data_IF_528908403661
#
_entry.id   IF_528908403661
#
_cell.length_a   1.000
_cell.length_b   1.000
_cell.length_c   1.000
_cell.angle_alpha   90.00
_cell.angle_beta   90.00
_cell.angle_gamma   90.00
#
_symmetry.space_group_name_H-M   'P 1'
#
loop_
_entity.id
_entity.type
_entity.pdbx_description
1 polymer ?
#
# COMPACT_ATOMS: atom_id res chain seq x y z
N UNK A 1 18.94 30.59 15.16
CA UNK A 1 17.59 30.45 15.68
C UNK A 1 16.48 32.08 14.85
N UNK A 2 15.34 31.83 14.87
CA UNK A 2 15.23 33.26 14.04
C UNK A 2 14.48 33.91 15.17
N UNK A 3 14.79 35.23 15.78
CA UNK A 3 14.20 35.91 16.66
C UNK A 3 12.98 35.62 16.29
N UNK A 4 11.93 35.41 17.21
CA UNK A 4 10.54 36.13 17.05
C UNK A 4 9.86 35.55 18.35
N UNK A 5 8.41 36.33 18.26
CA UNK A 5 7.47 36.29 19.44
C UNK A 5 7.08 34.62 20.42
N UNK A 6 7.27 34.25 21.31
CA UNK A 6 6.52 33.15 21.89
C UNK A 6 5.59 32.34 20.89
N UNK A 7 4.67 32.84 21.11
CA UNK A 7 3.33 32.52 20.07
C UNK A 7 3.33 31.62 18.77
N UNK A 8 4.19 32.11 17.78
CA UNK A 8 4.65 31.46 16.69
C UNK A 8 4.77 29.78 17.03
N UNK A 9 5.81 29.78 18.07
CA UNK A 9 5.76 27.66 17.92
C UNK A 9 4.78 27.03 17.99
N UNK A 10 3.34 27.77 18.65
CA UNK A 10 2.25 26.88 18.17
C UNK A 10 1.73 26.91 16.98
N UNK A 11 1.93 27.83 15.88
CA UNK A 11 1.36 27.89 14.45
C UNK A 11 2.13 26.93 13.79
N UNK A 12 3.36 27.06 13.52
CA UNK A 12 4.66 26.34 12.80
C UNK A 12 4.21 24.78 13.05
N UNK A 13 3.99 24.11 11.96
CA UNK A 13 3.46 22.80 11.80
C UNK A 13 4.73 21.94 11.33
N UNK A 14 6.00 20.99 11.91
CA UNK A 14 6.55 20.41 11.17
C UNK A 14 6.23 19.37 10.45
N UNK A 15 7.04 18.59 9.26
CA UNK A 15 6.39 17.49 8.80
C UNK A 15 7.92 16.67 8.85
N UNK A 16 7.33 15.24 8.40
CA UNK A 16 8.62 14.30 8.03
C UNK A 16 7.81 13.42 7.05
N UNK A 17 9.21 13.37 6.31
CA UNK A 17 9.24 12.90 5.55
C UNK A 17 9.45 11.06 5.14
N UNK A 18 8.59 10.55 4.98
CA UNK A 18 8.53 9.08 5.42
C UNK A 18 9.23 8.25 3.87
N UNK A 19 10.22 7.19 4.12
CA UNK A 19 11.07 6.71 3.32
C UNK A 19 10.06 5.70 2.60
N UNK A 20 9.11 5.06 2.96
CA UNK A 20 7.79 4.22 2.15
C UNK A 20 6.47 4.64 2.73
N UNK A 21 5.78 4.40 2.04
CA UNK A 21 4.27 4.52 1.99
C UNK A 21 3.57 4.05 3.03
N UNK A 22 2.80 4.87 3.73
CA UNK A 22 1.91 3.73 4.79
C UNK A 22 0.82 4.98 4.76
N UNK A 23 -0.45 3.80 4.89
CA UNK A 23 -1.96 3.69 5.22
C UNK A 23 -1.73 4.78 6.20
N UNK A 24 -2.96 5.47 6.03
CA UNK A 24 -3.80 6.31 7.41
C UNK A 24 -4.75 5.75 8.01
N UNK A 25 -4.16 5.26 9.16
CA UNK A 25 -5.30 3.78 10.03
C UNK A 25 -6.92 4.02 9.61
N UNK A 26 -6.90 5.39 10.30
CA UNK A 26 -8.59 5.99 9.46
C UNK A 26 -9.70 5.35 8.77
N UNK A 27 -8.53 5.30 7.50
CA UNK A 27 -8.82 4.57 5.95
C UNK A 27 -9.24 3.06 5.41
N UNK A 28 -8.43 2.33 6.72
CA UNK A 28 -8.08 1.24 6.89
C UNK A 28 -9.05 0.55 7.68
N UNK A 29 -9.12 1.02 8.95
CA UNK A 29 -10.36 0.15 10.16
C UNK A 29 -11.29 0.69 10.51
N UNK A 30 -11.72 1.74 9.39
CA UNK A 30 -12.95 2.40 9.83
C UNK A 30 -14.34 1.41 9.22
N UNK A 31 -15.79 1.55 9.64
CA UNK A 31 -16.53 0.81 8.84
C UNK A 31 -17.41 1.53 8.61
N UNK A 32 -17.80 1.39 7.39
CA UNK A 32 -17.54 0.99 6.05
C UNK A 32 -15.64 1.46 6.13
N UNK A 33 -14.83 0.20 5.71
CA UNK A 33 -13.86 0.73 5.33
C UNK A 33 -13.38 1.69 3.98
N UNK A 34 -12.81 2.83 3.72
CA UNK A 34 -13.27 3.80 2.77
C UNK A 34 -12.20 3.25 1.60
N UNK A 35 -10.98 2.48 1.87
CA UNK A 35 -10.29 2.18 0.67
C UNK A 35 -11.22 0.24 -0.13
N UNK A 36 -12.05 -0.55 1.06
CA UNK A 36 -12.43 -1.88 0.77
C UNK A 36 -13.38 -1.28 -0.32
N UNK A 37 -14.37 0.00 0.15
CA UNK A 37 -15.33 0.32 -0.98
C UNK A 37 -14.85 0.44 -2.48
N UNK A 38 -13.51 1.36 -2.34
CA UNK A 38 -12.63 2.03 -3.53
C UNK A 38 -12.36 1.07 -4.58
N UNK A 39 -11.91 -0.01 -3.69
CA UNK A 39 -10.87 -1.33 -4.37
C UNK A 39 -11.70 -2.12 -4.51
N UNK A 40 -12.84 -2.58 -4.40
CA UNK A 40 -13.67 -3.53 -4.16
C UNK A 40 -12.98 -5.18 -3.16
N UNK A 41 -12.15 -4.66 -2.52
CA UNK A 41 -11.56 -5.93 -2.12
C UNK A 41 -11.82 -5.93 -0.34
N UNK A 42 -12.17 -6.91 0.26
CA UNK A 42 -12.76 -7.13 1.73
C UNK A 42 -11.66 -6.53 2.64
N UNK A 43 -11.66 -5.84 3.60
CA UNK A 43 -10.89 -5.25 4.20
C UNK A 43 -9.86 -6.39 5.08
N UNK A 44 -10.19 -7.58 5.25
CA UNK A 44 -9.16 -8.68 5.58
C UNK A 44 -8.15 -8.56 4.53
N UNK A 45 -8.53 -8.85 2.89
CA UNK A 45 -7.57 -9.09 2.00
C UNK A 45 -6.95 -7.77 1.96
N UNK A 46 -7.46 -6.34 2.36
CA UNK A 46 -6.01 -4.91 2.23
C UNK A 46 -5.24 -5.54 3.56
N UNK A 47 -5.47 -5.69 4.55
CA UNK A 47 -5.12 -5.40 5.54
C UNK A 47 -3.94 -6.65 5.32
N UNK A 48 -3.84 -8.18 4.66
CA UNK A 48 -2.50 -8.73 4.61
C UNK A 48 -2.14 -8.35 3.21
N UNK A 49 -2.73 -7.30 2.52
CA UNK A 49 -1.59 -6.39 1.69
C UNK A 49 -0.67 -5.74 2.40
N UNK A 50 -1.68 -4.80 3.05
CA UNK A 50 -0.72 -4.05 3.64
C UNK A 50 0.51 -4.48 4.61
N UNK A 51 0.22 -5.99 5.47
CA UNK A 51 1.30 -6.08 6.29
C UNK A 51 2.05 -6.98 5.43
N UNK A 52 2.30 -7.12 4.31
CA UNK A 52 3.45 -7.48 3.49
C UNK A 52 2.75 -9.05 3.07
N UNK A 53 1.53 -10.03 3.37
CA UNK A 53 1.92 -11.17 3.29
C UNK A 53 1.59 -11.20 2.22
N UNK A 54 0.55 -10.76 1.89
CA UNK A 54 0.01 -11.33 0.08
C UNK A 54 0.38 -9.93 -0.79
N UNK A 55 0.34 -10.11 -2.26
CA UNK A 55 0.82 -9.34 -3.11
C UNK A 55 -0.80 -9.18 -3.95
N UNK A 56 -1.21 -8.09 -4.58
CA UNK A 56 -1.82 -7.57 -5.40
C UNK A 56 -1.40 -7.05 -7.30
N UNK A 57 -2.25 -8.20 -8.33
CA UNK A 57 -1.89 -7.39 -9.47
C UNK A 57 -2.12 -5.99 -9.55
N UNK A 58 -1.28 -5.25 -9.82
CA UNK A 58 -2.10 -3.42 -9.84
C UNK A 58 -1.74 -3.27 -11.98
N UNK A 59 -0.35 -4.07 -12.98
CA UNK A 59 -1.03 -4.10 -14.19
C UNK A 59 -0.65 -5.87 -14.33
N UNK A 60 -1.71 -6.10 -15.24
CA UNK A 60 -1.52 -7.55 -15.33
C UNK A 60 -0.21 -7.66 -16.58
N UNK A 61 -0.26 -6.83 -17.45
CA UNK A 61 0.49 -7.05 -19.17
C UNK A 61 -0.06 -8.13 -20.10
N UNK A 62 0.95 -8.68 -19.97
CA UNK A 62 0.76 -10.15 -21.12
C UNK A 62 0.13 -11.59 -20.44
N UNK A 63 0.34 -11.15 -19.36
CA UNK A 63 0.12 -12.73 -18.08
C UNK A 63 -1.01 -13.01 -18.23
N UNK A 64 -2.25 -13.08 -18.74
CA UNK A 64 -3.92 -13.28 -18.64
C UNK A 64 -4.25 -13.34 -17.38
N UNK A 65 -4.08 -12.44 -16.18
CA UNK A 65 -4.18 -12.40 -15.25
C UNK A 65 -5.44 -11.15 -14.92
N UNK A 66 -6.20 -10.81 -13.83
CA UNK A 66 -7.38 -9.66 -13.65
C UNK A 66 -6.04 -8.93 -12.59
N UNK A 67 -6.60 -7.51 -13.02
CA UNK A 67 -6.60 -6.31 -12.19
C UNK A 67 -7.22 -6.43 -10.80
N UNK A 68 -6.42 -6.32 -9.93
CA UNK A 68 -6.66 -6.82 -8.09
C UNK A 68 -6.88 -7.97 -7.69
N UNK A 69 -6.41 -8.85 -8.92
CA UNK A 69 -5.84 -10.46 -8.13
C UNK A 69 -4.92 -10.81 -7.43
N UNK A 70 -5.33 -11.16 -6.40
CA UNK A 70 -4.67 -11.88 -5.03
C UNK A 70 -3.25 -12.82 -5.30
N UNK A 71 -2.42 -12.57 -4.99
CA UNK A 71 -0.68 -13.66 -4.90
C UNK A 71 -0.37 -13.68 -4.03
N UNK A 72 -0.59 -15.12 -3.64
CA UNK A 72 0.80 -15.57 -2.64
C UNK A 72 2.32 -15.76 -2.88
N UNK A 73 2.76 -15.45 -2.25
CA UNK A 73 4.75 -15.28 -2.00
C UNK A 73 5.00 -16.61 -2.63
N UNK A 74 4.18 -17.88 -2.85
CA UNK A 74 4.79 -18.98 -3.59
C UNK A 74 4.63 -18.89 -4.74
N UNK A 75 3.31 -18.56 -5.02
CA UNK A 75 3.28 -18.41 -6.79
C UNK A 75 4.11 -17.25 -7.91
N UNK A 76 4.68 -16.38 -6.76
CA UNK A 76 5.40 -15.46 -7.38
C UNK A 76 6.74 -16.03 -7.45
N UNK A 77 7.43 -16.74 -6.92
CA UNK A 77 9.09 -17.33 -7.00
C UNK A 77 8.98 -17.92 -8.46
N UNK A 78 7.63 -19.13 -8.31
CA UNK A 78 7.47 -19.82 -9.67
C UNK A 78 7.56 -18.95 -10.83
N UNK A 79 7.37 -17.64 -10.97
CA UNK A 79 6.73 -16.92 -11.92
C UNK A 79 8.66 -16.58 -12.66
N UNK A 80 8.95 -15.79 -11.64
CA UNK A 80 10.41 -15.45 -11.68
C UNK A 80 11.14 -16.09 -11.99
N UNK A 81 11.21 -17.25 -11.60
CA UNK A 81 11.79 -18.23 -12.10
C UNK A 81 11.69 -18.53 -13.52
N UNK A 82 10.38 -18.68 -14.43
CA UNK A 82 10.13 -18.96 -15.49
C UNK A 82 9.93 -17.76 -16.67
N UNK A 83 10.34 -16.96 -15.68
CA UNK A 83 10.77 -15.79 -16.77
C UNK A 83 12.32 -15.42 -17.33
N UNK A 84 13.33 -15.94 -16.19
CA UNK A 84 14.60 -15.25 -16.14
C UNK A 84 14.80 -16.66 -17.32
N UNK A 85 14.18 -17.71 -17.93
CA UNK A 85 14.62 -18.55 -18.95
C UNK A 85 13.73 -18.52 -20.03
N UNK A 86 13.54 -17.46 -20.49
CA UNK A 86 12.60 -16.77 -21.72
C UNK A 86 13.40 -15.47 -21.89
N UNK A 87 14.39 -15.08 -21.82
CA UNK A 87 15.73 -14.34 -22.56
C UNK A 87 16.82 -15.12 -23.14
#
# INVERSE_FOLDING_TARGET
MEVTRKKVRRERMGHITLAVPIIHIWYLRSIPSKLAYLTGLKTKQLERIIYYETFVVIDPGKSGREIMELLEKMNILNWNVNLDFMQ
#
